data_IF_068121901225
#
_entry.id   IF_068121901225
#
_cell.length_a   1.000
_cell.length_b   1.000
_cell.length_c   1.000
_cell.angle_alpha   90.00
_cell.angle_beta   90.00
_cell.angle_gamma   90.00
#
_symmetry.space_group_name_H-M   'P 1'
#
loop_
_entity.id
_entity.type
_entity.pdbx_description
1 polymer ?
#
# COMPACT_ATOMS: atom_id res chain seq x y z
N UNK A 1 -5.13 2.55 -8.95
CA UNK A 1 -4.82 3.34 -7.47
C UNK A 1 -3.61 2.59 -7.56
N UNK A 2 -3.26 0.97 -7.22
CA UNK A 2 -2.26 0.55 -7.56
C UNK A 2 -0.96 0.60 -8.42
N UNK A 3 -1.15 0.90 -9.53
CA UNK A 3 0.36 0.93 -10.79
C UNK A 3 0.58 2.76 -9.71
N UNK A 4 -0.39 3.71 -9.98
CA UNK A 4 0.72 4.76 -9.31
C UNK A 4 1.61 4.45 -8.15
N UNK A 5 0.54 3.51 -7.12
CA UNK A 5 1.51 3.46 -6.26
C UNK A 5 2.94 2.46 -6.48
N UNK A 6 2.97 1.75 -7.43
CA UNK A 6 4.27 1.13 -8.14
C UNK A 6 5.07 2.00 -8.56
N UNK A 7 4.22 2.55 -9.22
CA UNK A 7 5.05 3.69 -10.06
C UNK A 7 6.22 4.74 -8.91
N UNK A 8 5.77 5.24 -8.08
CA UNK A 8 6.07 5.51 -7.08
C UNK A 8 7.59 5.07 -5.96
N UNK A 9 7.14 3.50 -5.92
CA UNK A 9 8.12 2.28 -5.52
C UNK A 9 9.33 2.71 -6.54
N UNK A 10 9.11 2.15 -7.70
CA UNK A 10 9.88 1.76 -8.95
C UNK A 10 10.58 3.41 -9.49
N UNK A 11 10.08 4.82 -9.10
CA UNK A 11 10.68 6.03 -9.25
C UNK A 11 11.66 6.14 -8.45
N UNK A 12 11.28 5.59 -6.93
CA UNK A 12 12.14 5.77 -6.02
C UNK A 12 13.70 4.30 -5.95
N UNK A 13 12.98 3.21 -6.18
CA UNK A 13 14.88 2.96 -6.74
C UNK A 13 15.41 3.01 -7.56
N UNK A 14 14.43 3.90 -8.93
CA UNK A 14 15.90 4.25 -10.00
C UNK A 14 16.14 5.47 -9.55
N UNK A 15 15.67 6.48 -8.96
CA UNK A 15 15.96 7.60 -8.07
C UNK A 15 17.44 7.71 -7.48
N UNK A 16 17.07 6.96 -6.20
CA UNK A 16 17.75 6.61 -5.29
C UNK A 16 18.88 5.53 -5.31
N UNK A 17 18.67 4.48 -5.84
CA UNK A 17 19.08 3.50 -5.98
C UNK A 17 19.95 2.94 -6.83
N UNK A 18 19.56 3.49 -8.33
CA UNK A 18 20.64 3.83 -9.26
C UNK A 18 21.86 4.63 -9.26
N UNK A 19 21.78 5.85 -8.58
CA UNK A 19 23.26 6.62 -7.82
C UNK A 19 23.99 5.49 -7.06
N UNK A 20 22.95 5.00 -5.92
CA UNK A 20 24.12 4.17 -4.77
C UNK A 20 24.65 2.96 -5.55
N UNK A 21 23.78 2.47 -6.21
CA UNK A 21 24.73 1.04 -6.95
C UNK A 21 26.00 1.59 -8.30
N UNK A 22 25.98 2.69 -8.86
CA UNK A 22 26.71 3.51 -9.44
C UNK A 22 27.74 3.79 -8.78
N UNK A 23 27.50 4.70 -7.79
CA UNK A 23 28.78 4.90 -6.88
C UNK A 23 29.44 3.82 -5.70
N UNK A 24 29.23 2.79 -5.79
CA UNK A 24 29.27 2.03 -4.90
C UNK A 24 28.76 2.10 -3.26
N UNK A 25 27.79 2.74 -2.96
CA UNK A 25 27.38 3.61 -1.77
C UNK A 25 25.96 2.84 -1.12
N UNK A 26 26.31 2.62 -0.12
CA UNK A 26 24.72 2.60 0.72
C UNK A 26 23.82 3.06 1.15
N UNK A 27 22.53 2.46 1.52
CA UNK A 27 21.96 3.45 2.25
C UNK A 27 21.95 3.75 3.50
N UNK A 28 22.19 4.97 3.86
CA UNK A 28 22.48 4.99 5.37
C UNK A 28 21.17 4.08 6.27
N UNK A 29 21.39 3.62 7.40
CA UNK A 29 20.43 2.55 7.96
C UNK A 29 20.21 3.58 8.52
N UNK A 30 19.87 4.55 9.23
CA UNK A 30 19.11 6.31 9.90
C UNK A 30 18.25 6.26 8.83
N UNK A 31 18.24 6.37 7.11
CA UNK A 31 17.64 6.49 6.17
C UNK A 31 16.44 5.63 5.95
N UNK A 32 16.96 4.14 6.16
CA UNK A 32 16.27 2.82 5.70
C UNK A 32 15.31 2.95 7.39
N UNK A 33 15.55 2.77 8.55
CA UNK A 33 14.82 3.15 9.65
C UNK A 33 13.60 4.22 9.81
N UNK A 34 13.72 4.93 9.43
CA UNK A 34 12.98 6.18 9.49
C UNK A 34 12.09 6.07 8.13
N UNK A 35 12.38 5.37 7.43
CA UNK A 35 11.29 5.01 6.06
C UNK A 35 10.91 3.87 6.62
N UNK A 36 11.00 3.17 6.83
CA UNK A 36 10.35 1.84 7.65
C UNK A 36 9.04 2.07 8.59
N UNK A 37 10.06 3.11 9.58
CA UNK A 37 9.22 3.74 10.61
C UNK A 37 7.83 4.31 10.13
N UNK A 38 8.09 5.14 9.31
CA UNK A 38 6.77 5.98 8.69
C UNK A 38 6.13 4.95 7.87
N UNK A 39 6.74 3.66 7.43
CA UNK A 39 5.51 2.29 6.65
C UNK A 39 4.95 2.16 7.33
N UNK A 40 5.25 1.90 8.58
CA UNK A 40 4.69 0.85 9.68
C UNK A 40 3.46 1.84 10.42
N UNK A 41 3.77 3.26 10.92
CA UNK A 41 2.61 4.09 10.96
C UNK A 41 1.58 4.67 10.29
N UNK A 42 2.18 4.67 8.64
CA UNK A 42 1.05 4.37 7.81
C UNK A 42 -0.14 3.50 7.93
N UNK A 43 0.76 2.39 8.20
CA UNK A 43 -0.55 1.02 8.29
C UNK A 43 -1.14 1.20 9.84
N UNK A 44 -0.64 1.48 9.99
CA UNK A 44 -1.54 1.44 11.84
C UNK A 44 -2.47 2.77 11.32
N UNK A 45 -2.40 3.36 11.27
CA UNK A 45 -3.15 4.85 10.89
C UNK A 45 -4.46 4.03 9.91
N UNK A 46 -3.95 3.61 9.05
CA UNK A 46 -5.02 2.88 8.02
C UNK A 46 -5.90 1.77 8.60
N UNK A 47 -5.20 0.78 9.27
CA UNK A 47 -5.85 0.05 10.35
C UNK A 47 -6.41 0.47 11.32
N UNK A 48 -6.20 1.71 12.23
CA UNK A 48 -7.46 2.59 13.30
C UNK A 48 -8.54 2.98 12.36
N UNK A 49 -8.12 3.59 11.30
CA UNK A 49 -8.96 4.42 10.39
C UNK A 49 -10.45 3.20 10.07
N UNK A 50 -9.34 2.12 9.54
CA UNK A 50 -10.64 1.06 9.22
C UNK A 50 -11.78 0.92 10.20
N UNK A 51 -11.38 0.54 11.66
CA UNK A 51 -11.76 0.26 12.40
C UNK A 51 -12.69 0.87 13.12
N UNK A 52 -12.18 2.21 13.29
CA UNK A 52 -13.22 3.24 13.52
C UNK A 52 -14.38 3.24 12.56
N UNK A 53 -14.27 3.01 11.07
CA UNK A 53 -15.00 3.35 9.75
C UNK A 53 -16.59 1.90 10.37
N UNK A 54 -15.81 0.93 10.67
CA UNK A 54 -16.13 -0.04 10.92
C UNK A 54 -17.07 -0.27 12.04
N UNK A 55 -16.39 0.50 13.39
CA UNK A 55 -17.22 0.12 14.41
C UNK A 55 -18.59 1.90 14.24
N UNK A 56 -18.39 2.61 13.79
CA UNK A 56 -19.30 3.28 12.82
C UNK A 56 -20.40 2.89 12.19
N UNK A 57 -20.71 1.64 11.86
CA UNK A 57 -21.38 0.88 11.05
C UNK A 57 -21.39 1.71 9.16
N UNK A 58 -20.35 2.46 9.07
CA UNK A 58 -20.09 3.29 7.98
C UNK A 58 -19.60 2.03 6.73
N UNK A 59 -19.78 0.60 7.16
CA UNK A 59 -19.93 -0.14 5.90
C UNK A 59 -21.38 -0.90 5.58
N UNK A 60 -22.10 -0.55 4.80
CA UNK A 60 -23.60 -1.25 4.77
C UNK A 60 -23.39 -1.88 3.41
N UNK A 61 -23.83 -3.07 2.86
CA UNK A 61 -24.10 -3.64 1.67
C UNK A 61 -25.29 -3.08 1.18
N UNK A 62 -25.85 -2.47 0.30
CA UNK A 62 -27.27 -2.05 0.08
C UNK A 62 -27.81 -2.85 -1.10
N UNK A 63 -28.54 -3.05 -1.69
CA UNK A 63 -28.99 -3.83 -3.15
C UNK A 63 -29.63 -2.40 -3.03
N UNK A 64 -29.10 -1.44 -4.03
CA UNK A 64 -29.45 -0.64 -5.05
C UNK A 64 -30.52 -1.17 -6.76
N UNK A 65 -31.82 -0.77 -6.83
CA UNK A 65 -32.03 -0.82 -8.19
C UNK A 65 -32.53 0.83 -8.49
N UNK A 66 -31.68 0.98 -9.80
CA UNK A 66 -31.99 2.05 -10.42
C UNK A 66 -33.05 2.15 -11.33
N UNK A 67 -33.90 3.42 -11.68
CA UNK A 67 -35.19 2.94 -12.58
C UNK A 67 -34.25 2.54 -13.98
N UNK A 68 -34.49 1.08 -14.96
CA UNK A 68 -34.11 0.96 -15.53
C UNK A 68 -32.78 -0.05 -15.64
N UNK A 69 -32.42 -0.14 -14.80
CA UNK A 69 -31.05 -1.06 -14.59
C UNK A 69 -31.49 -2.43 -13.86
N UNK A 70 -30.36 -3.51 -13.86
CA UNK A 70 -30.29 -4.82 -13.21
C UNK A 70 -29.90 -4.17 -11.90
N UNK A 71 -30.39 -5.33 -10.54
CA UNK A 71 -30.20 -4.95 -9.40
C UNK A 71 -28.58 -5.21 -9.23
N UNK A 72 -27.64 -4.56 -8.63
CA UNK A 72 -26.68 -4.43 -7.89
C UNK A 72 -26.32 -4.50 -6.71
N UNK A 73 -25.04 -4.64 -6.17
CA UNK A 73 -24.65 -4.79 -4.71
C UNK A 73 -23.30 -4.22 -4.75
N UNK A 74 -23.06 -2.99 -3.99
CA UNK A 74 -21.83 -2.84 -3.38
C UNK A 74 -21.64 -1.79 -2.61
N UNK A 75 -20.36 -2.20 -1.79
CA UNK A 75 -20.45 -1.53 -0.50
C UNK A 75 -19.64 0.09 -0.94
N UNK A 76 -20.64 0.77 0.15
CA UNK A 76 -20.95 1.90 0.44
C UNK A 76 -20.41 2.34 1.78
N UNK A 77 -19.52 3.46 1.83
CA UNK A 77 -18.88 4.02 3.08
C UNK A 77 -20.15 5.24 3.23
N UNK A 78 -21.02 5.68 3.99
CA UNK A 78 -21.80 7.03 3.79
C UNK A 78 -20.78 7.85 5.34
N UNK A 79 -20.22 8.62 4.65
CA UNK A 79 -19.62 9.96 5.02
C UNK A 79 -20.34 11.25 5.56
N UNK A 80 -20.98 11.34 6.31
CA UNK A 80 -22.13 12.38 6.94
C UNK A 80 -22.16 12.86 5.57
N UNK A 81 -24.18 12.74 5.18
CA UNK A 81 -25.53 14.01 5.03
C UNK A 81 -26.38 13.39 5.50
N UNK A 82 -27.26 13.86 6.12
CA UNK A 82 -28.52 13.56 6.28
C UNK A 82 -29.63 14.33 4.88
N UNK A 83 -29.27 14.54 3.95
CA UNK A 83 -29.66 14.98 2.56
C UNK A 83 -29.20 13.84 1.57
N UNK A 84 -30.38 13.97 0.88
CA UNK A 84 -30.90 12.77 -0.06
C UNK A 84 -30.40 13.48 -1.42
N UNK A 85 -29.29 14.06 -0.92
CA UNK A 85 -28.74 14.79 -2.78
C UNK A 85 -27.56 13.49 -3.16
N UNK A 86 -27.53 12.93 -3.84
CA UNK A 86 -26.50 11.42 -4.49
C UNK A 86 -25.33 12.21 -4.75
N UNK A 87 -25.02 13.21 -3.98
CA UNK A 87 -23.32 13.39 -4.28
C UNK A 87 -22.37 12.26 -3.68
N UNK A 88 -21.96 11.05 -4.85
CA UNK A 88 -20.94 9.78 -4.75
C UNK A 88 -19.90 10.70 -4.79
N UNK A 89 -19.55 11.64 -3.93
CA UNK A 89 -17.66 12.07 -3.62
C UNK A 89 -17.69 11.30 -2.36
N UNK A 90 -17.50 10.47 -2.57
CA UNK A 90 -15.84 9.21 -2.33
C UNK A 90 -15.21 9.92 -2.76
N UNK A 91 -14.67 10.59 -1.27
CA UNK A 91 -13.06 11.47 -1.22
C UNK A 91 -11.97 10.84 -1.69
N UNK A 92 -11.81 10.01 -3.17
CA UNK A 92 -11.15 9.32 -3.83
C UNK A 92 -9.88 9.67 -3.30
N UNK A 93 -9.15 8.84 -2.92
CA UNK A 93 -7.63 9.26 -2.52
C UNK A 93 -6.79 9.77 -3.89
N UNK A 94 -6.36 10.65 -3.80
CA UNK A 94 -5.68 11.54 -5.07
C UNK A 94 -4.76 10.72 -5.48
N UNK A 95 -4.66 10.65 -7.01
CA UNK A 95 -3.28 9.89 -7.40
C UNK A 95 -2.47 9.76 -6.53
N UNK A 96 -2.10 11.41 -6.38
CA UNK A 96 -0.57 11.60 -5.83
C UNK A 96 -0.23 10.91 -4.41
N UNK A 97 -1.17 10.94 -3.83
CA UNK A 97 -1.12 10.46 -2.43
C UNK A 97 -0.51 8.69 -2.65
N UNK A 98 -1.12 8.66 -3.51
CA UNK A 98 -1.19 6.82 -3.92
C UNK A 98 0.55 6.92 -4.21
N UNK A 99 1.04 7.56 -5.16
CA UNK A 99 2.14 8.10 -5.69
C UNK A 99 3.28 8.22 -4.70
N UNK A 100 2.70 9.10 -3.37
CA UNK A 100 3.33 9.88 -2.10
C UNK A 100 4.13 8.74 -1.49
N UNK A 101 2.61 7.58 -1.17
CA UNK A 101 2.78 6.49 -0.22
C UNK A 101 3.73 5.27 -1.07
N UNK A 102 3.86 5.20 -2.45
CA UNK A 102 5.08 4.59 -3.18
C UNK A 102 6.30 5.13 -2.93
N UNK A 103 6.75 6.37 -3.00
CA UNK A 103 7.88 6.59 -3.30
C UNK A 103 8.71 6.64 -1.79
N UNK A 104 7.57 6.60 -0.14
CA UNK A 104 8.29 6.06 0.62
C UNK A 104 8.70 4.34 1.14
N UNK A 105 7.19 3.66 0.41
CA UNK A 105 7.57 2.60 0.48
C UNK A 105 8.88 2.08 -0.41
N UNK A 106 9.52 2.74 -1.35
CA UNK A 106 10.45 2.39 -2.31
C UNK A 106 11.93 2.79 -1.19
N UNK A 107 11.68 3.70 -0.41
CA UNK A 107 13.05 3.65 0.22
C UNK A 107 12.79 2.73 1.14
N UNK A 108 12.01 1.90 2.44
CA UNK A 108 11.81 1.34 3.23
C UNK A 108 11.45 -0.26 2.38
N UNK A 109 11.67 -1.41 3.74
CA UNK A 109 11.44 -2.54 3.19
C UNK A 109 12.28 -3.30 2.19
N UNK A 110 11.87 -3.95 1.41
CA UNK A 110 12.52 -4.78 0.60
C UNK A 110 13.86 -3.85 -0.25
N UNK A 111 13.99 -2.31 -0.51
CA UNK A 111 14.98 -1.28 -1.08
C UNK A 111 16.32 -1.49 -0.58
N UNK A 112 16.21 -1.66 0.73
CA UNK A 112 17.64 -1.64 1.33
C UNK A 112 18.23 -2.97 1.44
N UNK A 113 17.66 -4.36 1.65
CA UNK A 113 18.03 -5.34 1.18
C UNK A 113 18.73 -5.57 -0.45
N UNK A 114 17.75 -4.92 -1.48
CA UNK A 114 17.80 -5.44 -2.96
C UNK A 114 18.90 -4.46 -3.34
N UNK A 115 19.41 -2.83 -2.80
CA UNK A 115 20.12 -2.89 -2.99
C UNK A 115 21.84 -3.56 -2.64
N UNK A 116 22.15 -3.50 -1.05
CA UNK A 116 23.09 -4.55 -0.77
C UNK A 116 22.79 -6.08 -1.69
N UNK A 117 22.38 -6.50 -2.09
CA UNK A 117 22.29 -7.73 -3.09
C UNK A 117 22.81 -6.87 -4.21
N UNK A 118 22.25 -6.27 -4.78
CA UNK A 118 22.54 -5.55 -6.08
C UNK A 118 24.67 -4.69 -6.31
N UNK A 119 24.64 -4.46 -4.92
CA UNK A 119 26.06 -4.30 -4.98
C UNK A 119 27.30 -4.97 -4.69
N UNK A 120 26.59 -6.43 -4.51
CA UNK A 120 27.08 -7.41 -4.89
C UNK A 120 28.07 -7.98 -6.03
N UNK A 121 27.05 -7.22 -7.24
CA UNK A 121 27.51 -7.62 -8.81
C UNK A 121 28.80 -6.81 -8.93
N UNK A 122 29.67 -6.76 -9.36
CA UNK A 122 30.87 -6.15 -9.94
C UNK A 122 30.61 -5.36 -10.98
N UNK A 123 30.13 -6.07 -12.08
CA UNK A 123 29.71 -5.45 -13.18
C UNK A 123 28.86 -3.99 -13.15
N UNK A 124 28.78 -2.93 -12.98
CA UNK A 124 27.70 -2.09 -12.45
C UNK A 124 27.06 -1.59 -14.11
N UNK A 125 27.30 -2.21 -15.03
CA UNK A 125 25.78 -2.26 -16.25
C UNK A 125 24.91 -3.32 -15.89
N UNK A 126 25.56 -4.38 -15.90
CA UNK A 126 24.53 -5.74 -14.99
C UNK A 126 23.85 -5.00 -13.54
N UNK A 127 24.21 -4.62 -12.85
CA UNK A 127 23.97 -3.97 -11.89
C UNK A 127 22.81 -3.32 -11.90
N UNK A 128 23.03 -1.96 -12.35
CA UNK A 128 21.50 -1.28 -12.93
C UNK A 128 20.74 -1.58 -13.86
N UNK A 129 21.25 -2.48 -14.87
CA UNK A 129 20.19 -3.29 -15.54
C UNK A 129 19.10 -4.44 -14.43
N UNK A 130 20.12 -4.88 -13.35
CA UNK A 130 19.13 -5.64 -12.58
C UNK A 130 18.17 -4.76 -11.72
N UNK A 131 18.90 -3.79 -11.40
CA UNK A 131 17.76 -2.59 -10.50
C UNK A 131 16.38 -2.20 -11.29
N UNK A 132 16.89 -1.77 -12.59
CA UNK A 132 15.89 -1.72 -13.37
C UNK A 132 14.67 -2.48 -13.59
N UNK A 133 14.98 -3.90 -13.87
CA UNK A 133 14.15 -4.68 -14.16
C UNK A 133 13.24 -5.31 -12.98
N UNK A 134 14.34 -5.15 -11.80
CA UNK A 134 13.31 -5.04 -10.18
C UNK A 134 12.76 -4.04 -9.96
N UNK A 135 12.78 -2.81 -10.30
CA UNK A 135 12.11 -1.96 -10.58
C UNK A 135 10.97 -1.55 -11.15
N UNK A 136 10.95 -2.43 -12.50
CA UNK A 136 9.59 -2.45 -13.31
C UNK A 136 8.73 -3.84 -12.74
N UNK A 137 9.62 -4.76 -12.33
CA UNK A 137 8.97 -6.04 -12.28
C UNK A 137 7.93 -5.46 -10.71
N UNK A 138 8.46 -4.73 -10.27
CA UNK A 138 7.50 -4.91 -8.67
C UNK A 138 6.85 -3.90 -8.60
N UNK A 139 6.69 -2.73 -9.76
CA UNK A 139 5.56 -1.67 -10.19
C UNK A 139 4.73 -2.36 -11.21
N UNK A 140 4.68 -3.46 -11.61
CA UNK A 140 3.71 -4.70 -12.60
C UNK A 140 3.49 -5.52 -11.40
N UNK A 141 4.47 -6.07 -10.48
CA UNK A 141 3.26 -6.87 -9.21
C UNK A 141 2.82 -6.15 -8.45
N UNK A 142 3.16 -4.73 -7.87
CA UNK A 142 2.14 -4.03 -7.08
C UNK A 142 0.59 -3.62 -7.51
N UNK A 143 0.86 -3.34 -8.83
CA UNK A 143 -0.47 -2.93 -10.16
C UNK A 143 -1.25 -4.45 -9.90
N UNK A 144 -0.67 -5.51 -10.59
CA UNK A 144 -1.44 -6.59 -10.46
C UNK A 144 -2.04 -6.90 -9.46
N UNK A 145 -1.24 -7.14 -8.13
CA UNK A 145 -2.10 -7.69 -6.75
C UNK A 145 -2.71 -6.46 -5.99
N UNK A 146 -2.89 -4.89 -6.29
CA UNK A 146 -3.21 -4.27 -5.77
C UNK A 146 -4.94 -4.40 -6.70
N UNK A 147 -4.57 -4.58 -7.79
CA UNK A 147 -5.85 -4.77 -9.04
C UNK A 147 -6.87 -6.16 -8.36
N UNK A 148 -6.51 -7.38 -8.25
CA UNK A 148 -6.65 -8.61 -8.18
C UNK A 148 -7.15 -8.55 -6.57
N UNK A 149 -6.74 -7.90 -5.57
CA UNK A 149 -7.13 -7.41 -4.56
C UNK A 149 -8.56 -7.18 -4.06
N UNK A 150 -8.44 -5.50 -5.22
CA UNK A 150 -9.85 -4.42 -5.36
C UNK A 150 -10.94 -5.30 -5.96
N UNK A 151 -10.46 -6.31 -7.14
CA UNK A 151 -11.74 -7.15 -7.42
C UNK A 151 -12.18 -8.01 -6.52
N UNK A 152 -11.57 -8.61 -5.89
CA UNK A 152 -11.75 -9.98 -4.75
C UNK A 152 -12.43 -9.04 -3.52
N UNK A 153 -11.99 -8.12 -3.56
CA UNK A 153 -12.84 -6.99 -2.42
C UNK A 153 -14.22 -6.15 -3.03
N UNK A 154 -14.32 -6.53 -4.04
CA UNK A 154 -15.71 -5.57 -4.62
C UNK A 154 -16.39 -6.75 -5.09
N UNK A 155 -16.07 -7.83 -5.68
CA UNK A 155 -16.70 -8.81 -5.58
C UNK A 155 -17.28 -9.93 -4.52
N UNK A 156 -18.21 -10.73 -4.96
CA UNK A 156 -17.93 -12.25 -4.27
C UNK A 156 -18.58 -12.02 -3.30
N UNK A 157 -18.08 -13.09 -2.24
CA UNK A 157 -18.51 -13.74 -0.88
C UNK A 157 -17.99 -12.44 0.37
N UNK A 158 -16.75 -11.72 -0.19
CA UNK A 158 -16.03 -10.67 0.78
C UNK A 158 -16.63 -9.59 0.54
N UNK A 159 -17.10 -9.25 -0.56
CA UNK A 159 -18.08 -7.91 -0.63
C UNK A 159 -19.68 -7.96 0.60
N UNK A 160 -19.89 -9.08 0.31
CA UNK A 160 -20.99 -9.78 0.76
C UNK A 160 -20.93 -9.51 2.71
N UNK A 161 -19.72 -10.22 3.09
CA UNK A 161 -19.35 -10.45 4.36
C UNK A 161 -18.38 -9.22 4.72
N UNK A 162 -18.27 -8.26 4.31
CA UNK A 162 -17.56 -7.22 4.52
C UNK A 162 -17.59 -7.38 5.70
N UNK A 163 -18.60 -6.94 6.56
CA UNK A 163 -18.50 -6.75 7.95
C UNK A 163 -18.14 -7.22 8.85
N UNK A 164 -18.08 -8.76 8.55
CA UNK A 164 -17.33 -9.37 9.21
C UNK A 164 -15.85 -9.67 8.84
N UNK A 165 -15.10 -9.37 7.67
CA UNK A 165 -13.86 -9.03 7.65
C UNK A 165 -13.45 -7.99 7.95
N UNK A 166 -14.01 -6.97 7.88
CA UNK A 166 -13.00 -5.96 7.88
C UNK A 166 -12.47 -5.47 9.33
N UNK A 167 -13.01 -6.02 10.37
CA UNK A 167 -12.30 -6.06 11.90
C UNK A 167 -11.49 -7.31 11.98
N UNK A 168 -11.02 -8.12 11.17
CA UNK A 168 -10.15 -9.33 11.21
C UNK A 168 -9.22 -8.30 10.12
N UNK A 169 -9.21 -7.70 8.85
CA UNK A 169 -8.15 -7.59 8.22
C UNK A 169 -7.79 -5.81 9.20
N UNK A 170 -8.63 -5.06 10.00
CA UNK A 170 -7.96 -3.93 10.87
C UNK A 170 -7.50 -4.37 11.36
N UNK A 171 -7.73 -5.56 12.52
CA UNK A 171 -6.96 -6.13 13.64
C UNK A 171 -5.44 -6.04 13.09
N UNK A 172 -5.51 -7.38 12.38
CA UNK A 172 -4.15 -7.96 11.04
C UNK A 172 -3.11 -6.90 10.80
N UNK A 173 -4.01 -6.07 10.08
CA UNK A 173 -3.04 -4.70 9.27
C UNK A 173 -2.32 -4.12 10.45
N UNK A 174 -3.20 -4.09 11.67
CA UNK A 174 -2.66 -3.34 13.09
C UNK A 174 -1.83 -4.22 13.66
N UNK A 175 -1.93 -5.31 13.94
CA UNK A 175 -0.51 -5.87 14.62
C UNK A 175 0.82 -6.32 13.74
N UNK A 176 0.36 -6.07 12.78
CA UNK A 176 1.34 -6.24 11.34
C UNK A 176 2.10 -4.60 11.66
N UNK A 177 1.68 -3.94 11.35
CA UNK A 177 1.55 -2.34 11.04
C UNK A 177 2.81 -1.83 12.57
N UNK A 178 2.48 -2.35 13.70
CA UNK A 178 3.07 -2.38 15.36
C UNK A 178 4.11 -2.92 15.19
N UNK A 179 3.97 -4.26 14.82
CA UNK A 179 5.30 -5.23 14.62
C UNK A 179 6.62 -4.46 13.35
N UNK A 180 5.67 -4.37 12.47
CA UNK A 180 6.30 -3.60 11.72
C UNK A 180 7.33 -2.44 12.14
N UNK A 181 6.70 -1.39 12.51
CA UNK A 181 7.05 -0.18 13.19
C UNK A 181 8.16 0.07 14.91
N UNK A 182 7.85 -0.78 15.50
CA UNK A 182 8.94 -1.91 16.47
C UNK A 182 9.97 -2.47 15.94
N UNK A 183 9.81 -2.97 15.02
CA UNK A 183 11.37 -3.95 14.37
C UNK A 183 11.98 -2.53 13.72
N UNK A 184 11.49 -1.67 12.85
CA UNK A 184 12.26 -0.33 12.66
C UNK A 184 13.39 0.25 13.74
N UNK A 185 12.33 0.59 14.97
CA UNK A 185 13.05 1.12 15.91
C UNK A 185 14.01 0.38 16.51
N UNK A 186 13.90 -1.21 15.91
CA UNK A 186 14.76 -2.02 16.95
C UNK A 186 14.67 -2.50 18.74
N UNK A 187 13.09 -2.37 18.59
CA UNK A 187 12.51 -2.98 19.65
C UNK A 187 11.85 -4.56 19.87
N UNK A 188 12.10 -5.03 18.87
CA UNK A 188 11.78 -6.17 18.14
C UNK A 188 12.63 -7.40 17.72
N UNK A 189 12.67 -8.18 16.91
CA UNK A 189 13.99 -8.92 16.09
C UNK A 189 12.83 -8.58 15.06
N UNK A 190 13.51 -8.42 13.93
CA UNK A 190 13.06 -7.69 12.30
C UNK A 190 14.15 -8.52 11.65
N UNK A 191 13.44 -9.41 10.46
CA UNK A 191 13.93 -9.99 9.84
C UNK A 191 14.30 -9.70 7.95
N UNK A 192 14.63 -8.40 8.03
CA UNK A 192 15.02 -7.32 6.75
C UNK A 192 15.61 -6.13 7.49
#
# INVERSE_FOLDING_TARGET
MGFLWGLGHGTTLVLVGLPLVLLNQYLPEAVSKVAEFAIGCIIVLLAVRLLIRWRRGLYHVHVHTHEGGEAHRHVHSHAHDESHGHDHRVRRRTPLSSYGVGLVHGIGGSGGLTLLLLSTISDKAQAAGALLLFAVGTAVSMALLSTVFGLVIAGGPIARNFERVAPVLGVLSMAFGAWYTLGALGVVVYPF
#
